data_IF_866051342753
#
_entry.id   IF_866051342753
#
_cell.length_a   1.000
_cell.length_b   1.000
_cell.length_c   1.000
_cell.angle_alpha   90.00
_cell.angle_beta   90.00
_cell.angle_gamma   90.00
#
_symmetry.space_group_name_H-M   'P 1'
#
loop_
_entity.id
_entity.type
_entity.pdbx_description
1 polymer ?
#
# COMPACT_ATOMS: atom_id res chain seq x y z
N UNK A 1 -9.28 -15.20 -18.94
CA UNK A 1 -8.48 -13.82 -17.90
C UNK A 1 -8.21 -12.86 -19.38
N UNK A 2 -8.73 -11.88 -19.23
CA UNK A 2 -8.91 -10.50 -20.55
C UNK A 2 -7.60 -10.02 -19.64
N UNK A 3 -6.29 -9.97 -20.67
CA UNK A 3 -5.66 -8.74 -20.37
C UNK A 3 -6.23 -7.53 -20.36
N UNK A 4 -5.75 -6.02 -19.03
CA UNK A 4 -6.30 -5.15 -19.16
C UNK A 4 -5.09 -4.82 -20.08
N UNK A 5 -5.52 -4.04 -20.93
CA UNK A 5 -4.53 -3.24 -22.44
C UNK A 5 -3.95 -1.74 -21.83
N UNK A 6 -2.95 -2.06 -20.92
CA UNK A 6 -2.60 -0.65 -20.97
C UNK A 6 -2.31 -0.02 -22.47
N UNK A 7 -3.73 1.25 -22.16
CA UNK A 7 -3.83 2.09 -23.11
C UNK A 7 -2.86 3.20 -23.23
N UNK A 8 -1.98 3.33 -23.57
CA UNK A 8 -0.91 4.51 -23.61
C UNK A 8 -2.10 5.41 -24.52
N UNK A 9 -2.05 6.86 -24.03
CA UNK A 9 -3.17 7.55 -24.78
C UNK A 9 -1.19 8.71 -25.66
N UNK A 10 -2.11 9.03 -26.52
CA UNK A 10 -1.07 9.99 -27.41
C UNK A 10 -0.24 10.96 -26.88
N UNK A 11 0.05 10.87 -25.64
CA UNK A 11 0.76 12.46 -24.77
C UNK A 11 1.71 11.36 -23.63
N UNK A 12 1.65 9.57 -23.56
CA UNK A 12 2.52 9.13 -22.54
C UNK A 12 1.92 9.26 -21.06
N UNK A 13 0.67 9.37 -21.11
CA UNK A 13 -0.01 9.41 -19.98
C UNK A 13 -0.64 7.71 -20.17
N UNK A 14 -0.19 6.54 -18.55
CA UNK A 14 -0.90 6.00 -17.89
C UNK A 14 -1.93 5.71 -17.14
N UNK A 15 -3.01 4.92 -17.25
CA UNK A 15 -3.92 4.91 -16.33
C UNK A 15 -3.98 3.66 -15.66
N UNK A 16 -4.18 4.11 -14.12
CA UNK A 16 -3.77 3.43 -12.68
C UNK A 16 -4.74 3.29 -11.78
N UNK A 17 -5.06 2.45 -11.72
CA UNK A 17 -6.03 2.27 -10.38
C UNK A 17 -5.55 1.69 -8.65
N UNK A 18 -5.69 2.76 -7.83
CA UNK A 18 -4.91 2.59 -7.19
C UNK A 18 -5.71 2.95 -5.54
N UNK A 19 -4.91 2.66 -4.35
CA UNK A 19 -5.68 3.14 -3.02
C UNK A 19 -5.02 4.17 -3.01
N UNK A 20 -5.57 5.39 -2.19
CA UNK A 20 -5.54 6.78 -1.78
C UNK A 20 -6.28 6.95 -0.35
N UNK A 21 -5.69 7.86 0.21
CA UNK A 21 -6.09 8.45 1.25
C UNK A 21 -6.57 9.97 0.69
N UNK A 22 -7.92 11.03 0.71
CA UNK A 22 -8.06 12.26 0.85
C UNK A 22 -7.34 13.02 2.30
N UNK A 23 -6.67 13.81 2.13
CA UNK A 23 -6.09 14.57 2.58
C UNK A 23 -7.05 15.67 3.23
N UNK A 24 -7.51 16.23 2.33
CA UNK A 24 -8.61 17.57 2.38
C UNK A 24 -9.31 17.74 1.32
N UNK A 25 -10.58 17.97 1.74
CA UNK A 25 -11.53 18.06 0.67
C UNK A 25 -12.32 19.54 0.56
N UNK A 26 -11.66 20.40 0.22
CA UNK A 26 -11.97 21.83 0.30
C UNK A 26 -13.18 22.56 -0.50
N UNK A 27 -14.26 23.23 -0.21
CA UNK A 27 -14.92 23.85 -0.74
C UNK A 27 -14.67 25.52 -1.61
N UNK A 28 -14.68 25.11 -2.65
CA UNK A 28 -13.86 26.66 -3.68
C UNK A 28 -15.39 27.96 -3.11
N UNK A 29 -16.47 27.76 -3.36
CA UNK A 29 -17.32 28.59 -3.09
C UNK A 29 -18.56 28.79 -4.48
N UNK A 30 -17.45 28.01 -5.44
CA UNK A 30 -17.93 27.82 -6.59
C UNK A 30 -18.51 26.56 -7.10
N UNK A 31 -19.68 26.54 -8.48
CA UNK A 31 -20.13 25.38 -8.65
C UNK A 31 -19.92 25.35 -10.70
N UNK A 32 -20.22 24.41 -10.85
CA UNK A 32 -19.84 24.35 -12.59
C UNK A 32 -20.91 23.25 -12.70
N UNK A 33 -21.89 23.23 -13.48
CA UNK A 33 -22.98 22.64 -14.06
C UNK A 33 -24.09 21.77 -12.97
N UNK A 34 -23.90 22.75 -12.06
CA UNK A 34 -24.52 22.41 -11.07
C UNK A 34 -23.96 21.25 -9.61
N UNK A 35 -22.92 20.95 -10.22
CA UNK A 35 -21.64 20.40 -9.43
C UNK A 35 -20.49 21.24 -8.10
N UNK A 36 -20.78 20.65 -7.37
CA UNK A 36 -19.60 21.54 -6.53
C UNK A 36 -18.21 21.43 -6.71
N UNK A 37 -17.77 22.50 -7.10
CA UNK A 37 -15.91 22.47 -7.35
C UNK A 37 -14.93 22.51 -6.18
N UNK A 38 -14.44 21.41 -5.87
CA UNK A 38 -13.39 21.18 -4.53
C UNK A 38 -11.96 21.11 -4.98
N UNK A 39 -11.84 21.92 -3.71
CA UNK A 39 -9.94 21.75 -3.85
C UNK A 39 -9.26 20.29 -2.85
N UNK A 40 -9.29 19.18 -3.81
CA UNK A 40 -8.58 17.92 -2.86
C UNK A 40 -7.63 17.51 -3.16
N UNK A 41 -6.48 17.33 -1.78
CA UNK A 41 -5.80 16.77 -2.09
C UNK A 41 -5.69 15.27 -1.72
N UNK A 42 -5.13 14.48 -2.41
CA UNK A 42 -4.92 13.38 -2.03
C UNK A 42 -3.45 12.65 -2.21
N UNK A 43 -3.19 11.46 -1.26
CA UNK A 43 -2.26 10.91 -1.17
C UNK A 43 -2.33 9.27 -1.99
N UNK A 44 -2.03 9.45 -3.38
CA UNK A 44 -2.05 8.11 -3.77
C UNK A 44 -0.78 7.25 -3.78
N UNK A 45 -1.49 6.05 -3.52
CA UNK A 45 -0.56 5.18 -3.09
C UNK A 45 0.01 3.77 -4.33
N UNK A 46 0.91 4.42 -5.32
CA UNK A 46 0.90 3.38 -6.16
C UNK A 46 1.90 2.30 -6.07
N UNK A 47 1.79 1.39 -6.61
CA UNK A 47 2.16 -0.09 -6.16
C UNK A 47 3.92 -0.05 -6.56
N UNK A 48 3.96 0.47 -7.47
CA UNK A 48 5.54 0.41 -8.14
C UNK A 48 6.47 1.72 -7.41
N UNK A 49 5.69 2.38 -6.85
CA UNK A 49 6.27 3.63 -6.83
C UNK A 49 6.35 4.47 -5.31
N UNK A 50 7.22 5.21 -4.73
CA UNK A 50 6.64 6.25 -3.90
C UNK A 50 5.09 7.15 -4.08
N UNK A 51 4.97 7.38 -2.28
CA UNK A 51 3.09 7.88 -2.70
C UNK A 51 3.42 9.09 -3.40
N UNK A 52 2.44 9.83 -3.77
CA UNK A 52 2.52 10.81 -4.79
C UNK A 52 1.30 11.64 -3.97
N UNK A 53 1.96 12.86 -3.77
CA UNK A 53 0.82 14.13 -3.33
C UNK A 53 0.17 14.88 -4.42
N UNK A 54 -0.61 14.87 -4.24
CA UNK A 54 -1.64 15.20 -5.58
C UNK A 54 -2.71 16.72 -4.91
N UNK A 55 -3.09 17.44 -5.69
CA UNK A 55 -3.48 18.53 -5.61
C UNK A 55 -4.12 18.54 -6.48
N UNK A 56 -5.42 18.51 -6.59
CA UNK A 56 -6.66 19.07 -8.02
C UNK A 56 -7.44 19.88 -7.29
N UNK A 57 -7.89 21.12 -8.06
CA UNK A 57 -9.27 21.48 -8.13
C UNK A 57 -10.16 20.76 -9.50
N UNK A 58 -11.67 19.96 -8.75
CA UNK A 58 -12.07 18.96 -9.13
C UNK A 58 -13.67 19.52 -9.21
N UNK A 59 -14.35 19.43 -10.09
CA UNK A 59 -15.64 19.11 -10.05
C UNK A 59 -16.16 17.99 -9.61
N UNK A 60 -16.95 17.69 -8.66
CA UNK A 60 -17.09 16.71 -7.95
C UNK A 60 -18.50 15.96 -8.34
N UNK A 61 -18.92 14.96 -8.71
CA UNK A 61 -20.58 14.88 -8.40
C UNK A 61 -21.27 14.01 -7.91
N UNK A 62 -22.03 14.28 -7.43
CA UNK A 62 -23.30 13.84 -6.35
C UNK A 62 -22.95 12.39 -5.95
N UNK A 63 -22.43 11.51 -6.73
CA UNK A 63 -21.94 10.07 -6.34
C UNK A 63 -21.23 9.86 -5.62
N UNK A 64 -19.91 10.88 -6.36
CA UNK A 64 -18.34 11.01 -5.53
C UNK A 64 -18.21 11.51 -4.04
N UNK A 65 -19.34 12.42 -3.84
CA UNK A 65 -19.50 12.99 -2.27
C UNK A 65 -19.59 12.23 -1.38
N UNK A 66 -20.08 11.36 -1.45
CA UNK A 66 -20.03 10.34 -0.26
C UNK A 66 -18.93 9.43 0.26
N UNK A 67 -17.81 9.40 -0.57
CA UNK A 67 -16.72 8.71 -0.42
C UNK A 67 -15.68 9.54 -0.09
N UNK A 68 -15.66 11.19 -0.41
CA UNK A 68 -14.98 12.28 -0.11
C UNK A 68 -14.71 12.58 1.61
N UNK A 69 -14.61 11.69 2.50
CA UNK A 69 -14.51 12.01 3.96
C UNK A 69 -12.56 11.69 4.07
N UNK A 70 -12.63 13.12 4.28
CA UNK A 70 -10.89 12.78 5.09
C UNK A 70 -10.68 12.12 5.77
N UNK A 71 -9.39 11.92 5.73
CA UNK A 71 -8.79 10.66 6.54
C UNK A 71 -9.53 9.21 6.17
N UNK A 72 -10.24 8.83 5.16
CA UNK A 72 -10.69 7.29 4.85
C UNK A 72 -9.92 6.76 3.69
N UNK A 73 -9.18 5.95 3.34
CA UNK A 73 -9.07 5.11 2.23
C UNK A 73 -9.82 4.73 0.99
N UNK A 74 -9.54 5.05 -0.05
CA UNK A 74 -10.36 5.31 -0.97
C UNK A 74 -9.91 4.74 -2.54
N UNK A 75 -10.82 3.88 -3.37
CA UNK A 75 -9.90 4.10 -4.33
C UNK A 75 -9.96 4.61 -5.52
N UNK A 76 -8.90 4.89 -5.90
CA UNK A 76 -9.00 5.94 -6.96
C UNK A 76 -8.42 5.00 -8.54
N UNK A 77 -9.16 5.83 -10.10
CA UNK A 77 -8.57 5.62 -10.87
C UNK A 77 -8.16 6.73 -11.51
N UNK A 78 -6.76 7.33 -12.00
CA UNK A 78 -6.47 8.35 -12.45
C UNK A 78 -5.06 8.09 -13.69
N UNK A 79 -4.94 9.03 -14.14
CA UNK A 79 -3.91 9.42 -15.38
C UNK A 79 -2.50 9.69 -15.16
N UNK A 80 -1.40 9.26 -15.34
CA UNK A 80 -0.04 9.57 -14.64
C UNK A 80 0.98 9.33 -15.86
N UNK A 81 2.00 10.80 -16.19
CA UNK A 81 2.81 10.73 -17.10
C UNK A 81 4.36 10.94 -15.90
N UNK A 82 5.01 10.27 -16.51
CA UNK A 82 6.65 9.95 -15.91
C UNK A 82 7.83 10.96 -16.15
N UNK A 83 7.70 11.21 -17.32
CA UNK A 83 8.06 12.52 -17.76
C UNK A 83 8.20 14.19 -17.03
N UNK A 84 6.94 14.32 -16.49
CA UNK A 84 6.45 15.48 -16.20
C UNK A 84 6.27 15.31 -14.71
N UNK A 85 6.89 14.47 -14.12
CA UNK A 85 7.12 14.20 -12.41
C UNK A 85 8.51 14.13 -11.77
N UNK A 86 8.81 15.32 -12.25
CA UNK A 86 10.67 15.65 -12.26
C UNK A 86 11.04 16.41 -10.54
N UNK A 87 9.52 17.08 -9.98
CA UNK A 87 9.63 17.60 -8.71
C UNK A 87 8.35 17.09 -7.77
N UNK A 88 8.27 17.66 -6.73
CA UNK A 88 7.05 17.49 -5.73
C UNK A 88 5.82 18.07 -6.43
N UNK A 89 6.29 19.23 -6.69
CA UNK A 89 5.49 20.59 -7.26
C UNK A 89 4.71 19.66 -8.71
N UNK A 90 5.60 19.36 -9.44
CA UNK A 90 4.83 18.50 -11.07
C UNK A 90 4.41 17.10 -11.06
N UNK A 91 4.47 16.82 -9.63
CA UNK A 91 3.84 15.47 -9.29
C UNK A 91 2.28 15.95 -9.70
N UNK A 92 1.58 16.82 -9.14
CA UNK A 92 0.57 17.32 -9.30
C UNK A 92 0.20 17.29 -10.53
N UNK A 93 0.74 17.76 -11.71
CA UNK A 93 0.59 18.22 -12.93
C UNK A 93 0.85 16.43 -14.14
N UNK A 94 1.50 15.99 -13.20
CA UNK A 94 1.98 14.61 -14.43
C UNK A 94 0.53 13.54 -13.91
N UNK A 95 0.29 14.06 -13.07
CA UNK A 95 -1.30 13.41 -12.49
C UNK A 95 -2.54 14.04 -13.16
N UNK A 96 -3.39 13.38 -13.69
CA UNK A 96 -4.40 14.05 -14.60
C UNK A 96 -5.63 12.72 -14.21
N UNK A 97 -7.25 13.49 -14.72
CA UNK A 97 -8.22 12.68 -14.60
C UNK A 97 -8.79 11.68 -13.79
N UNK A 98 -8.17 12.23 -12.09
CA UNK A 98 -8.81 11.38 -10.67
C UNK A 98 -9.91 11.08 -10.90
N UNK A 99 -10.33 9.74 -10.73
CA UNK A 99 -11.95 9.40 -10.19
C UNK A 99 -11.61 8.69 -9.29
N UNK A 100 -12.88 8.82 -8.13
CA UNK A 100 -13.18 8.24 -6.92
C UNK A 100 -13.74 7.36 -7.34
N UNK A 101 -13.74 6.17 -7.20
CA UNK A 101 -14.23 4.70 -7.40
C UNK A 101 -15.16 4.08 -6.08
N UNK A 102 -15.17 5.17 -5.17
CA UNK A 102 -15.33 4.47 -3.65
C UNK A 102 -14.53 3.90 -2.55
N UNK A 103 -15.38 3.40 -1.41
CA UNK A 103 -14.48 3.07 0.03
C UNK A 103 -13.24 1.66 -0.84
N UNK A 104 -11.65 1.95 -0.14
CA UNK A 104 -11.01 1.49 -0.50
C UNK A 104 -11.28 -0.33 0.54
N UNK A 105 -11.84 -1.29 -0.07
CA UNK A 105 -11.65 -2.47 0.27
C UNK A 105 -10.70 -3.42 -0.08
N UNK A 106 -9.83 -3.55 1.32
CA UNK A 106 -8.85 -4.43 1.56
C UNK A 106 -9.16 -5.70 1.44
N UNK A 107 -9.02 -5.97 0.32
CA UNK A 107 -9.53 -8.06 -0.09
C UNK A 107 -8.20 -8.07 0.50
N UNK A 108 -8.47 -9.74 0.20
CA UNK A 108 -7.47 -10.88 0.15
C UNK A 108 -7.65 -11.58 -1.28
N UNK A 109 -6.71 -11.42 -2.18
CA UNK A 109 -6.77 -12.11 -3.45
C UNK A 109 -5.70 -13.21 -3.84
N UNK A 110 -5.91 -14.04 -4.40
CA UNK A 110 -4.87 -14.76 -4.87
C UNK A 110 -4.52 -16.21 -4.13
N UNK A 111 -3.29 -16.80 -3.33
CA UNK A 111 -3.65 -18.04 -2.88
C UNK A 111 -4.17 -18.00 -1.36
N UNK A 112 -5.23 -18.73 -1.35
CA UNK A 112 -5.91 -19.37 -0.11
C UNK A 112 -5.23 -19.52 1.35
N UNK A 113 -4.11 -20.16 1.03
CA UNK A 113 -3.11 -20.80 1.94
C UNK A 113 -2.17 -19.72 2.49
N UNK A 114 -1.57 -19.00 2.12
CA UNK A 114 -1.30 -17.93 2.58
C UNK A 114 -2.04 -16.88 3.22
N UNK A 115 -2.72 -16.79 3.06
CA UNK A 115 -4.11 -16.07 3.30
C UNK A 115 -4.50 -16.83 4.81
N UNK A 116 -4.56 -18.08 4.84
CA UNK A 116 -4.51 -18.87 5.99
C UNK A 116 -3.34 -18.50 7.02
N UNK A 117 -2.09 -18.66 6.21
CA UNK A 117 -1.05 -18.64 7.06
C UNK A 117 -0.80 -17.56 7.76
N UNK A 118 -0.84 -16.38 7.09
CA UNK A 118 -0.64 -14.98 7.61
C UNK A 118 -1.63 -14.80 8.38
N UNK A 119 -2.99 -14.97 8.91
CA UNK A 119 -4.26 -14.61 9.29
C UNK A 119 -4.15 -15.65 10.28
N UNK A 120 -3.66 -16.80 10.65
CA UNK A 120 -2.82 -17.53 11.95
C UNK A 120 -1.48 -17.12 12.32
N UNK A 121 -1.05 -16.10 12.21
CA UNK A 121 0.33 -15.76 12.44
C UNK A 121 0.25 -14.88 13.30
N UNK A 122 -0.82 -13.98 13.14
CA UNK A 122 -1.45 -12.89 13.41
C UNK A 122 -2.32 -13.09 14.79
N UNK A 123 -3.17 -14.22 14.20
CA UNK A 123 -3.46 -14.15 15.76
C UNK A 123 -3.08 -15.01 16.52
N UNK A 124 -1.85 -15.62 16.59
CA UNK A 124 -1.33 -15.75 17.65
C UNK A 124 -0.33 -14.78 17.85
N UNK A 125 -0.04 -13.86 17.56
CA UNK A 125 0.54 -12.56 18.02
C UNK A 125 0.47 -11.52 19.02
N UNK A 126 -1.47 -11.43 17.94
CA UNK A 126 -2.06 -10.47 19.00
C UNK A 126 -2.35 -10.95 20.32
N UNK A 127 -2.14 -12.20 20.81
CA UNK A 127 -2.60 -12.73 22.01
C UNK A 127 -1.12 -12.59 22.92
N UNK A 128 -0.45 -12.38 22.39
CA UNK A 128 1.53 -12.52 22.52
C UNK A 128 1.62 -11.17 23.64
N UNK A 129 2.95 -11.16 24.39
CA UNK A 129 3.84 -10.01 25.10
C UNK A 129 4.59 -10.45 23.54
N UNK A 130 5.41 -9.07 22.80
CA UNK A 130 5.89 -9.01 22.07
C UNK A 130 7.48 -8.34 22.53
N UNK A 131 8.79 -9.24 21.79
CA UNK A 131 10.05 -8.70 22.41
C UNK A 131 10.77 -8.14 21.14
N UNK A 132 11.71 -7.01 21.42
CA UNK A 132 12.02 -6.79 20.24
C UNK A 132 13.59 -7.05 19.91
N UNK A 133 13.78 -7.20 18.54
CA UNK A 133 15.09 -7.85 18.82
C UNK A 133 15.63 -7.23 17.53
N UNK A 134 16.55 -7.89 16.55
CA UNK A 134 17.20 -7.82 15.19
C UNK A 134 17.18 -9.36 14.66
N UNK A 135 16.59 -9.05 13.09
CA UNK A 135 17.05 -10.38 12.93
C UNK A 135 17.67 -10.60 11.28
N UNK A 136 18.37 -11.36 11.05
CA UNK A 136 18.90 -11.47 9.42
C UNK A 136 17.74 -12.11 8.59
N UNK A 137 17.64 -11.35 7.54
CA UNK A 137 16.91 -12.25 6.61
C UNK A 137 17.47 -13.23 5.57
N UNK A 138 16.62 -14.78 5.72
CA UNK A 138 17.57 -15.90 5.13
C UNK A 138 16.81 -15.67 3.53
N UNK A 139 15.54 -15.37 3.30
CA UNK A 139 15.21 -15.84 2.25
C UNK A 139 13.72 -14.63 2.02
N UNK A 140 13.71 -14.08 0.55
CA UNK A 140 12.39 -13.67 0.30
C UNK A 140 11.89 -14.11 -0.99
N UNK A 141 10.27 -14.68 -0.91
CA UNK A 141 10.04 -15.22 -1.51
C UNK A 141 8.44 -14.29 -1.99
N UNK A 142 8.36 -13.43 -2.92
CA UNK A 142 7.33 -13.17 -4.14
C UNK A 142 6.31 -14.27 -3.34
N UNK A 143 5.07 -14.13 -2.91
CA UNK A 143 3.70 -14.96 -3.10
C UNK A 143 2.87 -14.72 -4.46
N UNK A 144 1.95 -15.80 -4.39
CA UNK A 144 1.05 -15.46 -5.52
C UNK A 144 -0.34 -14.87 -4.63
N UNK A 145 -0.42 -14.25 -3.69
CA UNK A 145 -1.69 -13.46 -2.64
C UNK A 145 -1.15 -12.62 -3.02
N UNK A 146 -2.37 -11.19 -2.69
CA UNK A 146 -2.47 -9.98 -2.53
C UNK A 146 -3.23 -9.71 -1.45
N UNK A 147 -2.72 -8.81 -0.33
CA UNK A 147 -3.95 -7.64 0.50
C UNK A 147 -4.14 -6.81 -0.07
N UNK A 148 -5.04 -6.07 -0.14
CA UNK A 148 -5.52 -4.48 -0.85
C UNK A 148 -4.33 -4.01 -1.64
N UNK A 149 -4.32 -4.99 -2.92
CA UNK A 149 -3.35 -4.97 -4.05
C UNK A 149 -2.27 -4.54 -4.14
N UNK A 150 -2.11 -4.79 -2.76
CA UNK A 150 -0.09 -5.20 -2.42
C UNK A 150 0.27 -6.61 -3.00
N UNK A 151 1.50 -6.85 -3.39
CA UNK A 151 1.67 -7.93 -2.87
C UNK A 151 2.22 -8.73 -1.66
N UNK A 152 1.71 -10.01 -1.39
CA UNK A 152 2.68 -10.53 -0.13
C UNK A 152 3.80 -11.41 -0.34
N UNK A 153 4.80 -11.05 0.86
CA UNK A 153 6.18 -12.19 0.88
C UNK A 153 5.92 -12.65 1.80
N UNK A 154 7.21 -13.94 1.66
CA UNK A 154 7.11 -14.43 2.61
C UNK A 154 8.53 -14.44 2.92
N UNK A 155 9.13 -14.16 4.16
CA UNK A 155 10.41 -14.21 4.39
C UNK A 155 10.78 -14.95 5.60
N UNK A 156 11.73 -15.85 5.40
CA UNK A 156 12.66 -16.77 6.39
C UNK A 156 13.93 -16.09 7.17
N UNK A 157 13.65 -15.79 8.32
CA UNK A 157 14.59 -14.83 9.54
C UNK A 157 15.12 -15.38 10.41
N UNK A 158 16.34 -15.56 10.78
CA UNK A 158 16.87 -15.84 11.88
C UNK A 158 17.34 -14.62 12.72
N UNK A 159 17.17 -14.79 13.92
CA UNK A 159 17.47 -13.73 15.28
C UNK A 159 17.37 -14.29 16.21
N UNK A 160 18.04 -13.99 17.33
CA UNK A 160 18.14 -14.39 18.68
C UNK A 160 17.66 -13.69 19.81
N UNK A 161 16.83 -15.21 20.37
CA UNK A 161 15.81 -14.66 21.68
C UNK A 161 17.09 -13.57 22.82
N UNK A 162 16.11 -13.34 23.85
CA UNK A 162 16.36 -12.86 24.79
C UNK A 162 17.25 -13.83 25.47
N UNK A 163 16.59 -14.87 25.60
CA UNK A 163 17.63 -15.72 26.28
C UNK A 163 19.06 -16.59 25.14
N UNK A 164 19.22 -15.86 24.82
CA UNK A 164 20.78 -15.59 23.63
C UNK A 164 20.60 -17.09 22.65
N UNK A 165 19.56 -17.76 22.88
CA UNK A 165 19.24 -18.93 21.38
C UNK A 165 18.69 -18.38 20.17
N UNK A 166 19.78 -18.98 19.28
CA UNK A 166 19.22 -18.60 17.70
C UNK A 166 18.06 -19.54 17.18
N UNK A 167 17.08 -18.40 16.43
CA UNK A 167 15.82 -19.40 16.09
C UNK A 167 15.77 -18.90 14.66
N UNK A 168 14.90 -20.07 13.77
CA UNK A 168 14.33 -19.14 12.88
C UNK A 168 13.23 -18.96 12.54
N UNK A 169 12.25 -17.94 11.82
CA UNK A 169 10.86 -17.98 11.58
C UNK A 169 10.54 -17.65 10.21
N UNK A 170 9.28 -17.96 9.77
CA UNK A 170 8.76 -17.48 8.75
C UNK A 170 7.71 -16.61 9.26
N UNK A 171 7.37 -15.07 8.07
CA UNK A 171 6.52 -14.33 8.24
C UNK A 171 5.74 -14.21 6.74
N UNK A 172 4.81 -13.50 6.91
CA UNK A 172 4.51 -12.88 5.35
C UNK A 172 3.86 -11.41 5.43
N UNK A 173 3.85 -10.67 5.04
CA UNK A 173 4.03 -9.20 4.77
C UNK A 173 3.53 -8.94 3.47
N UNK A 174 2.35 -8.30 3.58
CA UNK A 174 2.15 -7.06 2.07
C UNK A 174 2.89 -6.23 2.32
N UNK A 175 3.34 -5.84 1.30
CA UNK A 175 4.72 -4.94 1.30
C UNK A 175 4.21 -3.68 -0.12
N UNK A 176 4.89 -2.70 -0.52
CA UNK A 176 4.87 -2.28 -1.69
C UNK A 176 5.93 -2.58 -2.64
N UNK A 177 6.19 -3.76 -3.79
CA UNK A 177 7.24 -3.96 -4.56
C UNK A 177 8.52 -2.86 -4.30
N UNK A 178 8.29 -1.72 -4.49
CA UNK A 178 9.61 -0.53 -4.40
C UNK A 178 10.18 -0.42 -3.00
N UNK A 179 9.43 -0.92 -1.97
CA UNK A 179 9.88 -0.87 -0.25
C UNK A 179 10.58 -2.26 -0.24
N UNK A 180 10.10 -2.86 -0.70
CA UNK A 180 10.65 -4.52 -0.76
C UNK A 180 12.44 -4.53 -1.55
N UNK A 181 12.36 -3.94 -2.67
CA UNK A 181 13.84 -3.43 -3.52
C UNK A 181 14.48 -2.93 -2.38
N UNK A 182 14.51 -2.67 -1.25
CA UNK A 182 15.22 -1.53 0.21
C UNK A 182 15.44 -2.62 1.05
N UNK A 183 15.03 -4.30 1.14
CA UNK A 183 14.88 -5.67 1.40
C UNK A 183 15.71 -6.26 0.74
N UNK A 184 16.54 -7.25 0.88
CA UNK A 184 17.72 -8.32 0.57
C UNK A 184 17.67 -9.11 1.46
N UNK A 185 18.44 -10.43 0.70
CA UNK A 185 19.09 -11.41 1.37
C UNK A 185 20.41 -11.60 2.27
N UNK A 186 20.69 -11.39 3.45
CA UNK A 186 21.47 -10.86 4.19
C UNK A 186 21.50 -9.60 5.13
N UNK A 187 19.91 -8.81 4.86
CA UNK A 187 19.88 -7.29 5.37
C UNK A 187 19.61 -8.01 6.88
N UNK A 188 19.57 -6.80 7.95
CA UNK A 188 19.30 -6.81 9.31
C UNK A 188 18.22 -5.88 9.18
N UNK A 189 17.06 -6.50 10.53
CA UNK A 189 15.89 -5.76 10.07
C UNK A 189 15.85 -5.77 11.57
N UNK A 190 14.76 -4.28 11.90
CA UNK A 190 14.58 -4.77 13.49
C UNK A 190 12.89 -5.60 13.31
N UNK A 191 12.66 -5.78 14.16
CA UNK A 191 11.55 -7.43 14.23
C UNK A 191 11.10 -7.39 15.64
N UNK A 192 10.02 -7.97 15.93
CA UNK A 192 9.02 -8.29 17.09
C UNK A 192 8.95 -9.67 17.12
N UNK A 193 9.13 -10.17 18.02
CA UNK A 193 9.21 -12.16 18.26
C UNK A 193 7.66 -12.37 19.43
N UNK A 194 7.15 -13.20 19.19
CA UNK A 194 6.35 -13.71 20.32
C UNK A 194 6.97 -14.17 21.44
N UNK A 195 6.84 -13.90 22.91
CA UNK A 195 7.33 -14.39 23.72
C UNK A 195 6.25 -15.67 24.08
N UNK A 196 5.47 -16.50 23.24
CA UNK A 196 4.47 -17.80 23.44
C UNK A 196 4.96 -18.61 22.59
N UNK A 197 5.64 -18.11 21.58
CA UNK A 197 6.40 -18.81 20.68
C UNK A 197 6.80 -17.91 19.86
N UNK A 198 8.30 -18.59 19.97
CA UNK A 198 9.26 -17.61 19.66
C UNK A 198 9.96 -17.66 18.27
N UNK A 199 9.33 -18.58 17.35
CA UNK A 199 9.31 -18.88 15.94
C UNK A 199 8.20 -17.72 15.22
N UNK A 200 7.30 -16.87 16.40
CA UNK A 200 6.10 -16.25 15.11
C UNK A 200 7.03 -14.72 15.92
N UNK A 201 7.15 -13.83 14.76
CA UNK A 201 7.58 -12.59 14.82
C UNK A 201 6.75 -11.68 13.59
N UNK A 202 6.73 -10.36 13.60
CA UNK A 202 6.13 -9.48 12.61
C UNK A 202 7.81 -8.19 12.42
N UNK A 203 7.68 -7.42 11.19
CA UNK A 203 8.67 -6.41 10.91
C UNK A 203 8.14 -5.49 11.76
N UNK A 204 8.81 -4.19 12.43
CA UNK A 204 8.42 -3.28 12.87
C UNK A 204 7.91 -2.40 11.60
N UNK A 205 7.09 -1.67 11.76
CA UNK A 205 6.14 -0.80 10.17
C UNK A 205 7.46 0.12 10.37
N UNK A 206 7.22 0.73 9.16
CA UNK A 206 8.49 1.73 8.38
C UNK A 206 7.62 3.01 8.08
#
# INVERSE_FOLDING_TARGET
>A
MKRITQKESSEGYIRAEENAYIISANHTAMMMANYPVLDIQFAIFPQERPMLLVNKRRICTYAEIPYLRVGEPVRVSYSYNPALAQSEEDISNAVTDISILGPSQILWEGDSRVKEAATLLVSRIEGSKLIDTHGKILSIEKTNAKLGGNPVFRYDVRFMTEEGQWIEGETYQATRPWLEGQRHIGSIENLQYSATNNSDFIFEKR
#
